data_IF_870975982521
#
_entry.id   IF_870975982521
#
_cell.length_a   1.000
_cell.length_b   1.000
_cell.length_c   1.000
_cell.angle_alpha   90.00
_cell.angle_beta   90.00
_cell.angle_gamma   90.00
#
_symmetry.space_group_name_H-M   'P 1'
#
loop_
_entity.id
_entity.type
_entity.pdbx_description
1 polymer ?
#
# COMPACT_ATOMS: atom_id res chain seq x y z
N UNK A 1 6.68 27.31 -1.33
CA UNK A 1 7.62 26.58 -1.39
C UNK A 1 6.97 25.58 -1.67
N UNK A 2 7.46 24.48 -2.66
CA UNK A 2 7.17 23.33 -2.58
C UNK A 2 7.88 22.20 -1.74
N UNK A 3 7.10 21.84 -0.59
CA UNK A 3 7.68 21.04 0.22
C UNK A 3 8.00 19.82 0.01
N UNK A 4 9.78 19.41 0.45
CA UNK A 4 10.13 18.05 -0.30
C UNK A 4 9.91 17.34 1.12
N UNK A 5 8.50 15.71 0.36
CA UNK A 5 8.70 15.13 1.38
C UNK A 5 9.68 14.01 1.63
N UNK A 6 9.93 14.14 3.18
CA UNK A 6 10.72 13.36 3.78
C UNK A 6 10.01 11.73 3.78
N UNK A 7 11.21 10.73 4.23
CA UNK A 7 10.90 9.22 4.33
C UNK A 7 12.05 8.98 5.78
N UNK A 8 11.12 8.42 6.97
CA UNK A 8 11.64 8.39 7.95
C UNK A 8 11.17 7.35 8.45
N UNK A 9 12.64 5.99 8.51
CA UNK A 9 12.27 4.52 8.72
C UNK A 9 11.74 4.22 10.43
N UNK A 10 10.90 3.77 10.47
CA UNK A 10 10.43 3.65 12.12
C UNK A 10 11.17 1.95 12.46
N UNK A 11 11.26 1.89 13.79
CA UNK A 11 11.50 0.72 14.42
C UNK A 11 12.96 -0.59 13.76
N UNK A 12 13.87 0.31 12.54
CA UNK A 12 15.03 -0.04 12.52
C UNK A 12 14.96 -0.34 11.05
N UNK A 13 14.22 -0.88 9.85
CA UNK A 13 14.09 -1.11 8.27
C UNK A 13 15.56 -1.23 7.61
N UNK A 14 15.84 -2.35 6.93
CA UNK A 14 17.29 -1.96 6.59
C UNK A 14 17.34 -1.72 5.14
N UNK A 15 17.97 -0.53 4.72
CA UNK A 15 17.67 -0.67 3.63
C UNK A 15 19.08 -0.75 2.55
N UNK A 16 18.74 -1.24 1.24
CA UNK A 16 19.57 -2.34 0.35
C UNK A 16 19.54 -1.88 -1.11
N UNK A 17 20.44 -2.45 -2.29
CA UNK A 17 20.17 -2.02 -3.71
C UNK A 17 18.81 -3.37 -3.84
N UNK A 18 18.22 -4.06 -2.85
CA UNK A 18 16.91 -4.86 -3.26
C UNK A 18 15.72 -4.11 -3.10
N UNK A 19 15.77 -2.99 -2.07
CA UNK A 19 14.78 -2.13 -1.30
C UNK A 19 15.05 -1.84 -0.09
N UNK A 20 13.25 -1.99 0.24
CA UNK A 20 13.61 -1.55 2.16
C UNK A 20 13.28 -2.78 2.42
N UNK A 21 13.80 -3.82 4.02
CA UNK A 21 13.21 -4.69 4.35
C UNK A 21 12.37 -4.52 5.73
N UNK A 22 11.54 -4.93 5.71
CA UNK A 22 10.77 -5.05 6.84
C UNK A 22 10.08 -6.23 7.69
N UNK A 23 10.39 -6.20 8.99
CA UNK A 23 10.23 -7.50 9.72
C UNK A 23 9.17 -8.59 9.98
N UNK A 24 7.91 -7.65 9.81
CA UNK A 24 6.41 -7.99 9.56
C UNK A 24 6.06 -7.86 10.95
N UNK A 25 6.34 -7.49 11.78
CA UNK A 25 6.31 -7.20 13.38
C UNK A 25 6.03 -5.51 13.32
N UNK A 26 6.48 -4.91 13.26
CA UNK A 26 6.34 -3.24 13.61
C UNK A 26 7.57 -1.95 12.67
N UNK A 27 8.07 -2.70 12.06
CA UNK A 27 8.82 -2.03 10.71
C UNK A 27 8.38 -1.31 9.77
N UNK A 28 8.15 0.11 9.32
CA UNK A 28 7.13 0.95 8.41
C UNK A 28 8.52 1.95 8.48
N UNK A 29 8.02 2.43 7.06
CA UNK A 29 8.24 4.02 6.68
C UNK A 29 7.59 5.01 6.57
N UNK A 30 7.71 5.95 7.55
CA UNK A 30 6.80 7.21 7.76
C UNK A 30 7.04 8.13 6.63
N UNK A 31 6.05 8.88 6.06
CA UNK A 31 6.22 9.66 5.25
C UNK A 31 5.69 11.13 5.42
N UNK A 32 6.13 12.45 5.50
CA UNK A 32 5.57 14.00 5.76
C UNK A 32 3.93 13.50 5.08
N UNK A 33 3.51 14.53 6.32
CA UNK A 33 1.69 14.50 5.60
C UNK A 33 2.23 15.34 4.19
N UNK A 34 1.03 14.85 3.45
CA UNK A 34 1.00 15.17 2.29
C UNK A 34 -0.88 15.40 2.07
N UNK A 35 -1.16 16.54 0.90
CA UNK A 35 -2.52 15.89 0.96
C UNK A 35 -2.51 15.34 -1.16
N UNK A 36 -3.63 14.84 -1.40
CA UNK A 36 -3.47 14.40 -2.73
C UNK A 36 -4.87 13.91 -3.02
N UNK A 37 -5.31 14.17 -4.05
CA UNK A 37 -6.97 14.02 -4.83
C UNK A 37 -6.79 13.62 -6.43
N UNK A 38 -8.11 13.69 -6.78
CA UNK A 38 -8.64 13.77 -8.05
C UNK A 38 -8.24 12.37 -9.00
N UNK A 39 -7.90 11.99 -9.77
CA UNK A 39 -7.64 11.20 -10.82
C UNK A 39 -5.74 11.18 -10.35
N UNK A 40 -5.53 9.64 -9.86
CA UNK A 40 -4.54 9.24 -9.07
C UNK A 40 -4.04 8.12 -9.30
N UNK A 41 -2.66 7.55 -9.32
CA UNK A 41 -1.94 5.98 -9.38
C UNK A 41 -0.82 5.94 -8.53
N UNK A 42 -0.83 4.88 -7.99
CA UNK A 42 0.27 4.72 -6.88
C UNK A 42 1.01 3.17 -7.47
N UNK A 43 2.47 3.13 -7.65
CA UNK A 43 3.09 2.15 -8.41
C UNK A 43 3.91 2.16 -6.93
N UNK A 44 4.48 0.07 -6.91
CA UNK A 44 5.30 -0.05 -6.36
C UNK A 44 5.88 -1.86 -6.30
N UNK A 45 6.54 -1.87 -6.20
CA UNK A 45 7.44 -3.24 -6.44
C UNK A 45 7.27 -4.08 -4.63
N UNK A 46 7.04 -5.06 -4.42
CA UNK A 46 6.59 -5.21 -3.00
C UNK A 46 7.00 -6.72 -3.46
N UNK A 47 7.73 -7.47 -2.33
CA UNK A 47 7.52 -8.98 -2.11
C UNK A 47 7.07 -9.31 -0.90
N UNK A 48 5.82 -10.16 -0.64
CA UNK A 48 5.76 -10.17 0.43
C UNK A 48 6.19 -11.92 0.81
N UNK A 49 7.02 -11.82 2.36
CA UNK A 49 7.40 -12.70 2.68
C UNK A 49 6.56 -13.76 2.94
N UNK A 50 5.56 -13.58 3.94
CA UNK A 50 4.07 -14.08 4.07
C UNK A 50 3.41 -12.93 4.33
N UNK A 51 2.23 -13.73 4.26
CA UNK A 51 0.52 -12.92 4.60
C UNK A 51 0.11 -12.81 6.12
N UNK A 52 0.60 -11.91 6.81
CA UNK A 52 0.41 -11.00 8.18
C UNK A 52 -1.43 -10.58 8.07
N UNK A 53 -2.18 -10.81 9.41
CA UNK A 53 -3.86 -10.22 9.09
C UNK A 53 -3.52 -8.62 8.94
N UNK A 54 -2.18 -7.86 9.70
CA UNK A 54 -2.28 -6.99 8.76
C UNK A 54 -0.91 -6.24 8.30
N UNK A 55 -0.66 -6.55 7.23
CA UNK A 55 0.90 -5.90 6.33
C UNK A 55 0.24 -4.83 5.56
N UNK A 56 0.14 -3.79 5.52
CA UNK A 56 -0.45 -2.81 4.50
C UNK A 56 0.77 -3.33 3.24
N UNK A 57 1.03 -2.85 2.25
CA UNK A 57 1.90 -2.45 1.50
C UNK A 57 2.03 -0.37 1.21
N UNK A 58 1.16 0.02 1.41
CA UNK A 58 0.99 1.39 2.14
C UNK A 58 -0.20 1.66 2.84
N UNK A 59 0.03 2.69 3.75
CA UNK A 59 -1.59 3.15 4.20
C UNK A 59 -1.58 4.73 4.66
N UNK A 60 -2.34 5.13 3.83
CA UNK A 60 -2.27 6.84 3.86
C UNK A 60 -3.70 6.98 4.39
N UNK A 61 -4.05 6.90 5.91
CA UNK A 61 -5.38 6.80 6.52
C UNK A 61 -5.30 7.74 7.35
N UNK A 62 -6.80 8.78 7.13
CA UNK A 62 -7.07 9.00 8.69
C UNK A 62 -8.21 8.77 9.78
N UNK A 63 -7.52 7.80 9.84
CA UNK A 63 -8.16 6.57 10.80
C UNK A 63 -9.29 5.92 10.23
N UNK A 64 -10.12 4.70 11.76
CA UNK A 64 -10.90 3.95 11.16
C UNK A 64 -12.10 4.81 11.28
N UNK A 65 -13.17 4.25 9.70
CA UNK A 65 -13.72 4.92 9.03
C UNK A 65 -13.81 6.19 8.76
N UNK A 66 -12.36 6.63 8.28
CA UNK A 66 -12.06 8.05 7.93
C UNK A 66 -11.71 7.87 6.00
N UNK A 67 -11.21 9.11 5.69
CA UNK A 67 -10.48 9.07 4.47
C UNK A 67 -9.29 8.51 4.62
N UNK A 68 -9.58 7.23 3.62
CA UNK A 68 -8.47 6.10 3.60
C UNK A 68 -7.71 5.60 2.37
N UNK A 69 -6.66 5.36 1.91
CA UNK A 69 -6.31 5.31 0.72
C UNK A 69 -4.95 3.91 1.03
N UNK A 70 -5.38 2.76 0.95
CA UNK A 70 -4.76 1.37 1.75
C UNK A 70 -4.90 0.48 0.93
N UNK A 71 -3.35 0.04 0.26
CA UNK A 71 -3.14 -1.17 -0.18
C UNK A 71 -2.44 -2.11 0.79
N UNK A 72 -3.30 -3.45 0.47
CA UNK A 72 -2.91 -4.69 1.26
C UNK A 72 -3.39 -6.33 0.90
N UNK A 73 -2.54 -6.88 1.95
CA UNK A 73 -3.25 -8.04 1.71
C UNK A 73 -4.58 -8.36 2.94
N UNK A 74 -5.61 -9.31 2.09
CA UNK A 74 -6.70 -9.65 3.27
C UNK A 74 -6.62 -10.49 4.18
N UNK A 75 -6.66 -9.94 5.45
CA UNK A 75 -6.44 -11.13 6.73
C UNK A 75 -5.03 -12.07 6.40
N UNK A 76 -4.95 -12.89 6.38
CA UNK A 76 -3.84 -13.57 6.60
C UNK A 76 -3.40 -14.64 4.96
N UNK A 77 -4.22 -13.56 4.25
CA UNK A 77 -4.85 -14.13 2.93
C UNK A 77 -3.87 -13.84 2.02
N UNK A 78 -3.52 -14.41 0.66
CA UNK A 78 -3.19 -14.08 -0.49
C UNK A 78 -4.01 -12.76 -1.17
N UNK A 79 -5.34 -12.48 -1.06
CA UNK A 79 -5.87 -11.64 -1.89
C UNK A 79 -5.52 -9.97 -1.68
N UNK A 80 -5.69 -9.51 -2.76
CA UNK A 80 -5.67 -8.22 -3.25
C UNK A 80 -6.33 -7.35 -2.68
N UNK A 81 -6.21 -6.43 -1.82
CA UNK A 81 -7.19 -5.21 -1.85
C UNK A 81 -7.06 -3.89 -2.03
N UNK A 82 -7.38 -2.93 -2.68
CA UNK A 82 -7.38 -1.69 -2.40
C UNK A 82 -8.55 -0.94 -1.85
N UNK A 83 -8.09 -0.24 -0.84
CA UNK A 83 -9.47 1.03 -0.47
C UNK A 83 -9.05 2.14 -0.88
N UNK A 84 -9.90 2.88 -1.61
CA UNK A 84 -10.44 4.31 -1.32
C UNK A 84 -11.57 4.95 -0.87
N UNK A 85 -11.76 5.17 0.67
CA UNK A 85 -12.46 5.13 1.20
C UNK A 85 -12.96 7.01 1.73
N UNK A 86 -13.45 7.93 0.49
CA UNK A 86 -13.79 9.02 0.66
C UNK A 86 -15.20 9.01 1.66
N UNK A 87 -14.66 9.17 3.28
CA UNK A 87 -15.72 9.28 4.32
C UNK A 87 -17.08 8.02 3.88
N UNK A 88 -17.18 7.13 3.10
CA UNK A 88 -17.82 5.97 2.73
C UNK A 88 -17.56 4.88 1.68
N UNK A 89 -16.61 5.16 0.75
CA UNK A 89 -16.11 4.99 -0.59
C UNK A 89 -15.93 3.20 -0.87
N UNK A 90 -15.21 3.18 -1.74
CA UNK A 90 -15.13 1.92 -2.56
C UNK A 90 -14.20 0.99 -2.23
N UNK A 91 -14.16 0.32 -2.86
CA UNK A 91 -13.05 -1.32 -2.61
C UNK A 91 -13.17 -2.12 -3.62
N UNK A 92 -11.79 -2.16 -4.06
CA UNK A 92 -11.23 -2.97 -4.55
C UNK A 92 -10.73 -3.83 -4.42
N UNK A 93 -11.62 -5.73 -5.03
CA UNK A 93 -10.59 -6.80 -4.49
C UNK A 93 -10.69 -7.70 -5.46
N UNK A 94 -9.24 -8.43 -5.16
CA UNK A 94 -8.76 -9.47 -6.31
C UNK A 94 -8.11 -10.89 -5.09
N UNK A 95 -9.42 -11.96 -5.06
CA UNK A 95 -9.22 -13.49 -4.80
C UNK A 95 -7.91 -13.96 -5.33
N UNK A 96 -7.03 -14.39 -4.30
CA UNK A 96 -5.05 -14.49 -4.88
C UNK A 96 -4.33 -13.52 -5.44
N UNK A 97 -4.56 -12.38 -5.25
CA UNK A 97 -3.95 -11.42 -6.01
C UNK A 97 -2.11 -11.44 -5.66
N UNK A 98 -2.21 -11.53 -4.68
CA UNK A 98 -0.64 -11.83 -4.62
C UNK A 98 -0.20 -13.24 -4.78
N UNK A 99 1.56 -12.70 -4.74
CA UNK A 99 2.28 -14.34 -4.79
C UNK A 99 3.03 -13.94 -3.32
N UNK A 100 3.36 -14.77 -2.60
CA UNK A 100 4.87 -14.78 -1.58
C UNK A 100 6.07 -15.40 -2.01
N UNK A 101 6.90 -14.68 -1.28
CA UNK A 101 8.20 -15.34 -1.91
C UNK A 101 8.72 -14.53 -3.49
N UNK A 102 7.96 -13.63 -4.19
CA UNK A 102 7.79 -12.85 -5.26
C UNK A 102 8.08 -11.71 -5.49
N UNK A 103 8.79 -10.70 -6.43
CA UNK A 103 8.52 -9.39 -6.45
C UNK A 103 7.47 -9.39 -7.12
N UNK A 104 6.54 -8.45 -6.90
CA UNK A 104 5.43 -8.09 -7.85
C UNK A 104 5.64 -6.74 -7.73
N UNK A 105 5.27 -5.83 -9.08
CA UNK A 105 5.13 -4.61 -9.91
C UNK A 105 3.78 -4.38 -9.53
N UNK A 106 3.43 -3.77 -8.94
CA UNK A 106 1.98 -3.13 -9.18
C UNK A 106 1.44 -1.54 -9.30
N UNK A 107 0.55 -1.54 -10.28
CA UNK A 107 0.05 -0.24 -10.28
C UNK A 107 -1.75 -0.05 -9.84
N UNK A 108 -1.89 0.97 -9.00
CA UNK A 108 -3.47 0.85 -8.86
C UNK A 108 -3.85 2.47 -9.46
N UNK A 109 -5.28 2.36 -10.16
CA UNK A 109 -5.09 4.02 -10.17
C UNK A 109 -7.05 3.45 -10.06
N UNK A 110 -7.15 5.28 -9.63
CA UNK A 110 -8.47 5.66 -9.38
C UNK A 110 -8.84 6.95 -10.34
N UNK A 111 -9.76 6.81 -10.65
CA UNK A 111 -10.42 8.30 -11.49
C UNK A 111 -12.10 8.11 -11.37
N UNK A 112 -12.83 9.11 -10.38
CA UNK A 112 -13.99 8.77 -10.43
C UNK A 112 -14.17 7.66 -9.24
N UNK A 113 -15.20 6.81 -9.94
CA UNK A 113 -15.82 6.08 -9.33
C UNK A 113 -15.14 4.46 -9.98
N UNK A 114 -13.81 4.28 -10.70
CA UNK A 114 -13.24 3.42 -11.21
C UNK A 114 -11.71 3.11 -10.68
N UNK A 115 -11.79 1.85 -10.73
CA UNK A 115 -10.60 1.73 -9.98
C UNK A 115 -10.18 0.37 -10.89
N UNK A 116 -8.92 0.74 -11.37
CA UNK A 116 -8.09 -0.39 -12.46
C UNK A 116 -7.04 -0.91 -11.30
N UNK A 117 -6.91 -2.05 -11.77
CA UNK A 117 -5.72 -2.78 -11.09
C UNK A 117 -4.63 -3.29 -11.89
N UNK A 118 -3.20 -3.24 -12.38
CA UNK A 118 -2.25 -3.59 -12.84
C UNK A 118 -1.21 -4.48 -11.91
N UNK A 119 -1.24 -6.03 -12.54
CA UNK A 119 -0.04 -6.48 -11.90
C UNK A 119 1.21 -7.70 -12.84
N UNK A 120 2.37 -6.94 -12.30
CA UNK A 120 3.07 -7.87 -13.10
C UNK A 120 4.05 -8.71 -11.78
N UNK A 121 4.39 -10.37 -12.23
CA UNK A 121 5.68 -10.91 -11.56
C UNK A 121 6.40 -11.34 -12.31
#
# INVERSE_FOLDING_TARGET
>A
MHKHLQAHPINSPTCSSNGISLDGNDDYIDIDDFEFGGITSFEVYVKYDSFNYHSPVYDFSNGVNSDNVRLNNFSEKSDFVWYVLPGRGFSSSVDGGWNASIWTHVIVTVSGNSMNLYKNV
#
